data_IF_439246361295
#
_entry.id   IF_439246361295
#
_cell.length_a   1.000
_cell.length_b   1.000
_cell.length_c   1.000
_cell.angle_alpha   90.00
_cell.angle_beta   90.00
_cell.angle_gamma   90.00
#
_symmetry.space_group_name_H-M   'P 1'
#
loop_
_entity.id
_entity.type
_entity.pdbx_description
1 polymer ?
#
# COMPACT_ATOMS: atom_id res chain seq x y z
N UNK A 1 14.32 10.83 -15.63
CA UNK A 1 13.76 9.90 -14.72
C UNK A 1 13.49 10.18 -13.33
N UNK A 2 14.73 10.73 -12.55
CA UNK A 2 15.16 11.08 -11.24
C UNK A 2 13.92 11.48 -10.26
N UNK A 3 12.82 12.78 -10.91
CA UNK A 3 11.94 12.86 -10.38
C UNK A 3 10.57 11.88 -10.53
N UNK A 4 10.54 11.29 -11.08
CA UNK A 4 9.72 10.06 -10.94
C UNK A 4 10.00 8.85 -10.37
N UNK A 5 11.64 8.44 -10.32
CA UNK A 5 12.58 7.41 -8.97
C UNK A 5 11.96 8.54 -7.59
N UNK A 6 11.44 9.58 -7.30
CA UNK A 6 11.53 10.12 -6.05
C UNK A 6 10.05 10.30 -5.65
N UNK A 7 9.18 9.74 -6.71
CA UNK A 7 7.58 10.24 -6.20
C UNK A 7 7.03 10.98 -7.12
N UNK A 8 7.10 11.56 -8.01
CA UNK A 8 6.30 12.59 -9.11
C UNK A 8 5.43 11.95 -10.01
N UNK A 9 4.15 12.11 -10.79
CA UNK A 9 3.73 11.53 -11.40
C UNK A 9 3.99 12.87 -12.69
N UNK A 10 3.91 11.89 -14.23
CA UNK A 10 3.66 12.96 -15.43
C UNK A 10 2.64 12.47 -16.21
N UNK A 11 2.09 13.89 -16.79
CA UNK A 11 1.27 13.32 -17.96
C UNK A 11 2.35 13.15 -19.51
N UNK A 12 2.06 11.95 -20.04
CA UNK A 12 3.01 11.58 -21.13
C UNK A 12 1.67 11.77 -22.41
N UNK A 13 2.90 12.98 -23.17
CA UNK A 13 2.06 13.76 -24.49
C UNK A 13 2.94 12.43 -25.92
N UNK A 14 1.85 12.71 -26.89
CA UNK A 14 2.27 12.99 -28.33
C UNK A 14 1.89 14.09 -29.19
N UNK A 15 2.79 14.83 -29.46
CA UNK A 15 2.43 16.15 -30.09
C UNK A 15 1.53 16.85 -29.87
N UNK A 16 1.68 17.29 -28.17
CA UNK A 16 1.15 18.12 -27.40
C UNK A 16 -0.33 17.52 -26.81
N UNK A 17 -0.89 15.73 -27.35
CA UNK A 17 -1.87 15.71 -27.41
C UNK A 17 -1.69 14.14 -25.66
N UNK A 18 -2.10 14.64 -24.78
CA UNK A 18 -1.94 13.65 -23.85
C UNK A 18 -2.70 12.49 -24.59
N UNK A 19 -1.53 11.56 -23.64
CA UNK A 19 -1.68 9.76 -24.23
C UNK A 19 -1.93 8.68 -23.13
N UNK A 20 -1.18 9.38 -21.61
CA UNK A 20 -1.31 8.50 -20.81
C UNK A 20 -0.70 9.69 -19.71
N UNK A 21 -0.72 8.48 -18.69
CA UNK A 21 -0.06 8.91 -17.69
C UNK A 21 1.02 8.21 -17.00
N UNK A 22 2.50 8.35 -16.69
CA UNK A 22 3.41 7.41 -15.95
C UNK A 22 3.39 7.82 -14.87
N UNK A 23 2.87 7.13 -13.87
CA UNK A 23 3.09 7.40 -11.98
C UNK A 23 4.25 6.48 -11.64
N UNK A 24 4.94 6.51 -10.54
CA UNK A 24 5.60 6.20 -9.91
C UNK A 24 5.28 4.68 -9.53
N UNK A 25 6.02 3.62 -9.29
CA UNK A 25 5.92 2.46 -8.97
C UNK A 25 5.90 2.47 -7.23
N UNK A 26 4.67 2.03 -6.55
CA UNK A 26 4.55 2.27 -5.39
C UNK A 26 5.42 1.24 -4.81
N UNK A 27 6.49 1.76 -3.93
CA UNK A 27 7.81 0.73 -3.57
C UNK A 27 7.05 0.72 -2.36
N UNK A 28 7.33 -0.42 -1.52
CA UNK A 28 6.53 -0.59 0.04
C UNK A 28 7.95 -0.23 0.52
N UNK A 29 7.97 1.04 1.10
CA UNK A 29 8.85 2.04 1.78
C UNK A 29 9.16 1.18 3.62
N UNK A 30 10.06 0.72 4.26
CA UNK A 30 10.17 0.43 5.25
C UNK A 30 9.84 1.45 6.05
N UNK A 31 8.56 0.75 6.97
CA UNK A 31 8.27 1.62 8.20
C UNK A 31 8.65 1.10 9.34
N UNK A 32 9.62 2.30 9.89
CA UNK A 32 10.48 1.95 11.09
C UNK A 32 9.52 2.04 12.79
N UNK A 33 9.37 1.43 12.98
CA UNK A 33 8.48 1.21 14.74
C UNK A 33 7.74 2.54 15.41
N UNK A 34 8.40 3.22 15.34
CA UNK A 34 8.24 4.59 16.04
C UNK A 34 7.38 5.46 14.55
N UNK A 35 7.49 5.54 13.23
CA UNK A 35 6.47 5.91 12.56
C UNK A 35 5.09 5.00 12.47
N UNK A 36 5.44 3.67 12.44
CA UNK A 36 3.89 2.82 12.30
C UNK A 36 3.36 3.54 13.75
N UNK A 37 3.65 3.42 15.08
CA UNK A 37 3.32 3.83 16.38
C UNK A 37 2.60 5.22 16.38
N UNK A 38 3.29 6.18 15.62
CA UNK A 38 2.79 7.78 15.08
C UNK A 38 1.72 7.54 14.13
N UNK A 39 1.60 6.88 13.80
CA UNK A 39 0.27 6.77 12.78
C UNK A 39 -0.64 5.94 12.77
N UNK A 40 -0.94 5.34 13.98
CA UNK A 40 -1.74 4.62 14.70
C UNK A 40 -1.99 5.35 16.02
N UNK A 41 -1.84 6.43 16.69
CA UNK A 41 -1.61 7.23 17.74
C UNK A 41 -3.18 7.41 18.15
N UNK A 42 -4.40 7.80 16.85
CA UNK A 42 -5.68 7.96 17.18
C UNK A 42 -6.44 7.36 16.58
N UNK A 43 -5.95 5.53 16.44
CA UNK A 43 -6.34 5.01 15.92
C UNK A 43 -8.04 4.71 16.77
N UNK A 44 -8.84 3.70 16.37
CA UNK A 44 -9.63 3.31 17.42
C UNK A 44 -9.08 1.77 17.86
N UNK A 45 -9.47 1.23 19.70
CA UNK A 45 -8.79 0.34 19.93
C UNK A 45 -9.49 -0.76 19.58
N UNK A 46 -8.48 -1.92 18.98
CA UNK A 46 -8.83 -2.97 18.56
C UNK A 46 -9.31 -4.50 19.39
N UNK A 47 -10.19 -5.34 19.75
CA UNK A 47 -10.62 -5.93 20.43
C UNK A 47 -9.91 -7.42 19.70
N UNK A 48 -8.20 -8.13 20.42
CA UNK A 48 -7.55 -8.45 19.85
C UNK A 48 -7.90 -10.01 19.49
N UNK A 49 -9.06 -10.60 20.21
CA UNK A 49 -9.75 -11.89 19.94
C UNK A 49 -10.95 -11.99 18.90
N UNK A 50 -11.25 -10.85 18.88
CA UNK A 50 -12.52 -10.62 18.40
C UNK A 50 -11.92 -10.84 16.87
N UNK A 51 -10.87 -9.72 16.36
CA UNK A 51 -10.05 -9.61 15.11
C UNK A 51 -9.51 -11.06 15.12
N UNK A 52 -8.78 -12.05 15.28
CA UNK A 52 -8.20 -13.36 15.33
C UNK A 52 -9.42 -14.04 14.63
N UNK A 53 -10.55 -14.12 15.62
CA UNK A 53 -11.70 -14.98 15.40
C UNK A 53 -11.92 -14.72 14.27
N UNK A 54 -11.84 -13.34 13.61
CA UNK A 54 -12.72 -12.54 12.44
C UNK A 54 -11.90 -13.21 10.99
N UNK A 55 -10.47 -13.10 11.50
CA UNK A 55 -9.35 -13.55 10.44
C UNK A 55 -9.74 -14.88 10.22
N UNK A 56 -9.67 -15.71 11.49
CA UNK A 56 -9.72 -17.29 11.17
C UNK A 56 -10.74 -18.07 10.37
N UNK A 57 -12.14 -17.59 10.65
CA UNK A 57 -13.15 -17.51 9.80
C UNK A 57 -12.57 -16.88 8.26
N UNK A 58 -12.29 -15.79 7.96
CA UNK A 58 -12.09 -15.04 6.44
C UNK A 58 -11.57 -15.56 5.67
N UNK A 59 -10.28 -16.11 6.62
CA UNK A 59 -8.98 -16.56 5.81
C UNK A 59 -8.63 -18.18 5.27
N UNK A 60 -8.58 -18.55 4.47
CA UNK A 60 -8.23 -20.10 4.09
C UNK A 60 -7.38 -20.21 4.45
N UNK A 61 -6.72 -20.93 5.45
CA UNK A 61 -5.55 -21.78 6.00
C UNK A 61 -4.14 -22.40 4.90
N UNK A 62 -5.41 -22.65 3.70
CA UNK A 62 -4.79 -23.31 2.72
C UNK A 62 -3.22 -22.90 2.15
N UNK A 63 -2.33 -23.70 2.43
CA UNK A 63 -0.92 -23.32 1.84
C UNK A 63 -0.66 -23.15 0.69
N UNK A 64 -1.80 -23.87 -0.88
CA UNK A 64 -1.56 -23.49 -1.69
C UNK A 64 -1.61 -22.26 -2.26
N UNK A 65 -0.75 -21.92 -3.19
CA UNK A 65 -0.67 -20.16 -3.76
C UNK A 65 -1.95 -20.18 -4.41
N UNK A 66 -2.68 -19.08 -4.48
CA UNK A 66 -3.76 -18.26 -5.08
C UNK A 66 -3.36 -18.26 -6.27
N UNK A 67 -4.29 -18.88 -7.27
CA UNK A 67 -4.35 -18.07 -8.76
C UNK A 67 -4.29 -16.63 -8.82
#
# INVERSE_FOLDING_TARGET
MRQLDQGESFIVTRNGVPVGELSPLRRHRFVGYEAALAAFKGAARVEFERLRADLDRAASQQIEPRA
#
